data_IF_273572692723
#
_entry.id   IF_273572692723
#
_cell.length_a   1.000
_cell.length_b   1.000
_cell.length_c   1.000
_cell.angle_alpha   90.00
_cell.angle_beta   90.00
_cell.angle_gamma   90.00
#
_symmetry.space_group_name_H-M   'P 1'
#
loop_
_entity.id
_entity.type
_entity.pdbx_description
1 polymer ?
#
# COMPACT_ATOMS: atom_id res chain seq x y z
N UNK A 1 1.88 -34.23 -2.41
CA UNK A 1 1.90 -35.24 -2.70
C UNK A 1 0.59 -36.38 -3.31
N UNK A 2 0.85 -36.41 -4.91
CA UNK A 2 0.86 -37.46 -5.80
C UNK A 2 0.74 -37.14 -6.97
N UNK A 3 1.95 -37.72 -8.12
CA UNK A 3 1.92 -37.37 -9.18
C UNK A 3 1.29 -38.16 -10.16
N UNK A 4 0.77 -37.76 -11.70
CA UNK A 4 -0.02 -38.20 -12.79
C UNK A 4 1.07 -37.58 -14.00
N UNK A 5 1.36 -39.04 -14.64
CA UNK A 5 2.26 -38.96 -15.27
C UNK A 5 1.94 -38.77 -17.08
N UNK A 6 2.32 -37.84 -17.76
CA UNK A 6 1.95 -37.48 -19.36
C UNK A 6 1.72 -38.69 -20.10
N UNK A 7 0.49 -38.39 -20.84
CA UNK A 7 0.95 -39.12 -22.25
C UNK A 7 1.01 -37.85 -23.90
N UNK A 8 2.55 -38.42 -24.58
CA UNK A 8 2.35 -37.17 -25.37
C UNK A 8 1.82 -37.31 -26.33
N UNK A 9 1.18 -36.27 -27.07
CA UNK A 9 1.40 -36.28 -28.82
C UNK A 9 2.53 -35.28 -29.42
N UNK A 10 3.87 -35.23 -29.63
CA UNK A 10 4.64 -34.46 -29.62
C UNK A 10 4.82 -33.69 -31.26
N UNK A 11 4.16 -32.53 -31.18
CA UNK A 11 4.95 -32.03 -32.43
C UNK A 11 5.78 -30.29 -31.91
N UNK A 12 6.96 -30.44 -32.72
CA UNK A 12 8.29 -30.12 -32.16
C UNK A 12 8.49 -28.59 -31.75
N UNK A 13 9.36 -27.76 -30.81
CA UNK A 13 9.41 -26.33 -30.02
C UNK A 13 9.98 -25.85 -30.98
N UNK A 14 9.71 -24.53 -31.59
CA UNK A 14 10.19 -23.34 -31.58
C UNK A 14 9.21 -22.31 -31.98
N UNK A 15 8.53 -21.86 -31.28
CA UNK A 15 8.09 -19.89 -30.95
C UNK A 15 8.48 -19.46 -29.82
N UNK A 16 9.14 -18.43 -30.00
CA UNK A 16 8.90 -16.98 -29.00
C UNK A 16 8.01 -16.83 -28.78
N UNK A 17 8.51 -16.52 -27.36
CA UNK A 17 7.48 -16.24 -26.13
C UNK A 17 6.87 -14.49 -27.39
N UNK A 18 5.98 -14.83 -28.28
CA UNK A 18 5.82 -13.66 -29.35
C UNK A 18 4.27 -13.09 -28.24
N UNK A 19 4.68 -11.64 -27.34
CA UNK A 19 3.99 -10.85 -27.14
C UNK A 19 3.52 -10.28 -28.50
N UNK A 20 2.85 -10.40 -29.31
CA UNK A 20 2.18 -10.11 -30.58
C UNK A 20 2.20 -8.64 -30.45
N UNK A 21 2.65 -7.71 -31.30
CA UNK A 21 2.36 -5.97 -31.66
C UNK A 21 1.01 -5.72 -31.17
N UNK A 22 0.14 -6.42 -30.51
CA UNK A 22 -1.41 -5.76 -30.52
C UNK A 22 -0.78 -5.42 -29.20
N UNK A 23 -0.93 -3.48 -29.22
CA UNK A 23 -1.19 -2.83 -28.02
C UNK A 23 -2.05 -3.14 -27.08
N UNK A 24 -1.95 -3.19 -25.68
CA UNK A 24 -2.91 -3.31 -24.59
C UNK A 24 -4.46 -2.50 -24.97
N UNK A 25 -5.43 -3.13 -25.29
CA UNK A 25 -6.43 -1.90 -25.79
C UNK A 25 -7.28 -2.20 -24.16
N UNK A 26 -6.82 -1.03 -23.51
CA UNK A 26 -7.57 -0.35 -22.79
C UNK A 26 -8.86 -1.14 -21.36
N UNK A 27 -7.92 -1.17 -20.40
CA UNK A 27 -8.54 -1.28 -19.00
C UNK A 27 -9.49 -0.32 -18.64
N UNK A 28 -11.17 -1.46 -18.55
CA UNK A 28 -12.06 -1.01 -18.43
C UNK A 28 -11.95 -0.98 -16.65
N UNK A 29 -12.42 0.60 -16.28
CA UNK A 29 -12.15 0.78 -14.36
C UNK A 29 -13.84 0.39 -14.03
N UNK A 30 -14.12 -0.97 -13.44
CA UNK A 30 -15.23 -1.10 -12.90
C UNK A 30 -15.10 -0.53 -11.63
N UNK A 31 -14.99 0.20 -10.64
CA UNK A 31 -15.03 0.99 -9.34
C UNK A 31 -15.71 1.94 -9.86
N UNK A 32 -17.58 1.58 -9.12
CA UNK A 32 -18.31 2.76 -9.38
C UNK A 32 -19.10 2.81 -10.85
N UNK A 33 -18.63 2.07 -11.73
CA UNK A 33 -19.83 2.56 -12.65
C UNK A 33 -21.03 1.59 -12.83
N UNK A 34 -22.38 2.35 -13.39
CA UNK A 34 -23.59 1.59 -13.07
C UNK A 34 -23.04 0.26 -14.30
N UNK A 35 -23.35 -0.69 -14.17
CA UNK A 35 -24.23 -2.13 -14.79
C UNK A 35 -24.26 -1.48 -16.45
N UNK A 36 -25.42 -1.45 -16.87
CA UNK A 36 -25.20 -1.07 -17.86
C UNK A 36 -23.86 0.02 -19.14
N UNK A 37 -23.15 1.05 -18.35
CA UNK A 37 -21.77 1.21 -18.61
C UNK A 37 -20.79 0.54 -19.04
N UNK A 38 -20.69 -0.48 -18.20
CA UNK A 38 -20.01 -1.04 -18.08
C UNK A 38 -19.70 -2.24 -19.08
N UNK A 39 -21.38 -2.72 -19.43
CA UNK A 39 -21.84 -3.36 -20.51
C UNK A 39 -21.68 -3.22 -21.68
N UNK A 40 -21.78 -1.72 -22.40
CA UNK A 40 -21.25 -0.93 -23.11
C UNK A 40 -20.29 -0.81 -23.36
N UNK A 41 -19.14 -0.90 -22.06
CA UNK A 41 -17.75 -0.63 -22.38
C UNK A 41 -16.89 -2.13 -22.70
N UNK A 42 -17.63 -2.82 -22.23
CA UNK A 42 -17.23 -4.32 -22.42
C UNK A 42 -17.54 -5.05 -24.05
N UNK A 43 -18.86 -4.67 -24.14
CA UNK A 43 -19.53 -5.59 -25.36
C UNK A 43 -19.95 -4.59 -26.41
N UNK A 44 -20.33 -3.32 -26.05
CA UNK A 44 -20.44 -2.23 -27.22
C UNK A 44 -22.10 -2.07 -27.13
N UNK A 45 -22.41 -0.82 -27.70
CA UNK A 45 -24.09 -0.72 -27.85
C UNK A 45 -24.29 -0.07 -29.23
N UNK A 46 -25.38 -0.42 -29.53
CA UNK A 46 -25.81 0.24 -30.53
C UNK A 46 -26.67 1.82 -30.46
N UNK A 47 -26.78 2.82 -31.09
CA UNK A 47 -27.52 4.10 -30.96
C UNK A 47 -28.75 2.97 -30.35
N UNK A 48 -29.51 3.97 -29.57
CA UNK A 48 -30.67 3.96 -28.59
C UNK A 48 -30.91 2.63 -27.63
N UNK A 49 -29.81 1.92 -27.54
CA UNK A 49 -29.43 0.75 -26.62
C UNK A 49 -30.16 1.68 -25.05
N UNK A 50 -29.66 2.33 -24.56
CA UNK A 50 -29.98 3.14 -23.33
C UNK A 50 -30.18 4.66 -23.28
N UNK A 51 -30.45 5.39 -22.36
CA UNK A 51 -30.51 7.21 -22.35
C UNK A 51 -28.68 7.65 -22.35
N UNK A 52 -28.59 7.88 -23.47
CA UNK A 52 -27.38 8.62 -24.01
C UNK A 52 -26.25 7.74 -24.81
N UNK A 53 -27.17 6.61 -25.60
CA UNK A 53 -26.66 5.85 -26.66
C UNK A 53 -26.64 6.98 -28.00
N UNK A 54 -26.28 7.88 -28.50
CA UNK A 54 -25.89 8.95 -29.15
C UNK A 54 -25.90 8.19 -30.55
N UNK A 55 -24.90 7.26 -30.32
CA UNK A 55 -23.96 6.68 -31.61
C UNK A 55 -23.37 5.19 -31.27
N UNK A 56 -23.22 4.38 -32.18
CA UNK A 56 -23.11 2.84 -32.30
C UNK A 56 -21.74 2.98 -31.65
N UNK A 57 -21.04 2.10 -30.80
CA UNK A 57 -19.72 2.07 -29.86
C UNK A 57 -19.30 0.59 -30.07
N UNK A 58 -18.29 0.61 -30.81
CA UNK A 58 -17.57 -0.66 -30.36
C UNK A 58 -17.11 -1.14 -28.88
N UNK A 59 -17.37 -2.10 -28.67
CA UNK A 59 -16.66 -3.12 -26.92
C UNK A 59 -15.42 -3.19 -27.13
N UNK A 60 -14.82 -3.68 -26.08
CA UNK A 60 -13.47 -3.65 -25.43
C UNK A 60 -13.33 -5.08 -26.05
N UNK A 61 -13.70 -6.12 -26.29
CA UNK A 61 -13.70 -7.55 -27.26
C UNK A 61 -13.49 -7.40 -28.50
N UNK A 62 -14.45 -6.21 -29.43
CA UNK A 62 -14.31 -6.15 -30.70
C UNK A 62 -13.03 -5.39 -30.60
N UNK A 63 -12.61 -4.06 -30.03
CA UNK A 63 -11.68 -3.39 -30.62
C UNK A 63 -10.49 -4.31 -30.23
N UNK A 64 -10.11 -5.37 -29.32
CA UNK A 64 -8.93 -6.24 -28.72
C UNK A 64 -9.19 -6.97 -29.91
N UNK A 65 -9.43 -6.82 -30.72
CA UNK A 65 -9.76 -8.49 -32.19
C UNK A 65 -8.26 -8.20 -32.41
N UNK A 66 -7.63 -9.86 -32.17
CA UNK A 66 -6.20 -10.16 -33.10
C UNK A 66 -5.23 -9.90 -31.97
N UNK A 67 -5.55 -9.25 -31.02
CA UNK A 67 -4.48 -8.75 -29.61
C UNK A 67 -4.86 -9.09 -28.24
N UNK A 68 -4.44 -9.02 -27.24
CA UNK A 68 -4.45 -9.32 -25.94
C UNK A 68 -5.60 -8.05 -25.21
N UNK A 69 -6.80 -8.66 -24.68
CA UNK A 69 -7.47 -7.80 -23.78
C UNK A 69 -7.29 -8.08 -21.95
N UNK A 70 -6.72 -6.77 -21.43
CA UNK A 70 -6.36 -6.99 -19.69
C UNK A 70 -7.58 -6.61 -19.38
N UNK A 71 -8.44 -7.21 -18.28
CA UNK A 71 -9.09 -7.11 -17.76
C UNK A 71 -8.83 -6.91 -16.47
N UNK A 72 -8.59 -5.73 -15.23
CA UNK A 72 -8.06 -5.14 -14.43
C UNK A 72 -9.36 -5.36 -13.35
N UNK A 73 -8.89 -6.18 -11.86
CA UNK A 73 -10.23 -6.37 -10.92
C UNK A 73 -11.43 -6.84 -11.12
N UNK A 74 -11.25 -7.91 -12.14
CA UNK A 74 -12.79 -8.73 -12.27
C UNK A 74 -13.60 -8.93 -11.34
N UNK A 75 -13.42 -9.30 -10.23
CA UNK A 75 -13.88 -9.44 -9.20
C UNK A 75 -14.69 -8.82 -8.75
N UNK A 76 -14.90 -7.34 -9.06
CA UNK A 76 -15.86 -6.61 -8.90
C UNK A 76 -17.39 -6.43 -9.90
N UNK A 77 -17.00 -7.07 -10.50
CA UNK A 77 -17.71 -7.66 -11.65
C UNK A 77 -19.45 -7.74 -11.12
N UNK A 78 -20.38 -6.84 -11.20
CA UNK A 78 -21.85 -6.78 -11.25
C UNK A 78 -21.90 -8.12 -11.43
N UNK A 79 -22.72 -9.26 -10.62
CA UNK A 79 -23.34 -10.39 -10.85
C UNK A 79 -24.25 -10.48 -12.14
N UNK A 80 -24.38 -9.91 -12.73
CA UNK A 80 -25.82 -9.44 -13.84
C UNK A 80 -24.90 -9.70 -15.08
N UNK A 81 -23.35 -9.19 -15.18
CA UNK A 81 -22.60 -8.93 -15.74
C UNK A 81 -21.90 -10.28 -16.35
N UNK A 82 -21.58 -10.82 -15.16
CA UNK A 82 -20.69 -12.05 -15.05
C UNK A 82 -20.73 -13.32 -16.63
N UNK A 83 -22.95 -13.67 -16.57
CA UNK A 83 -23.25 -14.47 -17.07
C UNK A 83 -22.68 -14.43 -18.53
N UNK A 84 -22.88 -13.05 -19.22
CA UNK A 84 -22.52 -12.41 -20.74
C UNK A 84 -21.12 -12.59 -20.50
N UNK A 85 -19.71 -11.78 -19.27
CA UNK A 85 -18.91 -12.42 -19.73
C UNK A 85 -18.42 -13.75 -19.92
N UNK A 86 -19.08 -14.72 -19.39
CA UNK A 86 -18.57 -16.15 -19.25
C UNK A 86 -18.94 -16.46 -21.00
N UNK A 87 -19.92 -16.42 -21.96
CA UNK A 87 -21.11 -16.48 -22.72
C UNK A 87 -19.45 -15.70 -24.17
N UNK A 88 -19.45 -14.96 -23.44
CA UNK A 88 -18.32 -14.29 -24.83
C UNK A 88 -17.07 -14.62 -24.36
N UNK A 89 -16.64 -15.21 -23.63
CA UNK A 89 -15.02 -15.89 -23.10
C UNK A 89 -15.32 -17.70 -23.68
N UNK A 90 -16.41 -18.28 -23.69
CA UNK A 90 -17.29 -19.70 -24.13
C UNK A 90 -17.06 -19.93 -25.78
N UNK A 91 -18.13 -18.83 -26.14
CA UNK A 91 -18.30 -18.88 -27.54
C UNK A 91 -17.32 -17.58 -28.83
N UNK A 92 -16.12 -17.07 -27.85
CA UNK A 92 -15.84 -16.26 -28.38
C UNK A 92 -16.67 -15.17 -29.50
N UNK A 93 -17.44 -15.02 -28.80
CA UNK A 93 -18.54 -14.17 -30.06
C UNK A 93 -19.29 -13.15 -28.50
N UNK A 94 -19.71 -11.95 -29.75
CA UNK A 94 -19.99 -11.08 -28.39
C UNK A 94 -21.09 -10.59 -28.89
N UNK A 95 -22.38 -10.01 -28.11
CA UNK A 95 -23.31 -9.30 -28.88
C UNK A 95 -23.44 -7.74 -27.97
N UNK A 96 -23.72 -7.09 -28.77
CA UNK A 96 -23.57 -5.44 -28.52
C UNK A 96 -25.29 -5.01 -28.13
N UNK A 97 -24.99 -4.24 -26.84
CA UNK A 97 -26.21 -4.09 -25.90
C UNK A 97 -27.53 -3.26 -27.09
N UNK A 98 -28.39 -3.98 -27.09
CA UNK A 98 -29.66 -3.51 -28.11
C UNK A 98 -29.58 -3.48 -29.44
N UNK A 99 -28.72 -5.11 -30.00
CA UNK A 99 -28.44 -5.87 -31.01
C UNK A 99 -28.93 -6.41 -31.00
N UNK A 100 -29.02 -7.66 -31.92
CA UNK A 100 -29.55 -8.73 -31.94
C UNK A 100 -27.99 -9.65 -32.76
N UNK A 101 -26.98 -9.13 -33.46
CA UNK A 101 -26.48 -9.73 -34.21
C UNK A 101 -24.92 -10.04 -33.62
N UNK A 102 -24.35 -11.38 -33.61
CA UNK A 102 -23.47 -11.62 -32.76
C UNK A 102 -22.20 -11.66 -33.74
N UNK A 103 -21.15 -11.11 -32.86
CA UNK A 103 -19.65 -10.78 -33.87
C UNK A 103 -19.03 -11.69 -33.23
N UNK A 104 -17.64 -12.24 -33.81
CA UNK A 104 -16.92 -13.29 -33.88
C UNK A 104 -15.80 -12.19 -33.16
N UNK A 105 -14.96 -12.68 -32.30
CA UNK A 105 -13.86 -12.03 -31.70
C UNK A 105 -12.58 -13.52 -31.46
N UNK A 106 -11.61 -13.01 -31.68
CA UNK A 106 -10.36 -13.84 -31.42
C UNK A 106 -8.99 -13.21 -30.37
N UNK A 107 -9.13 -13.18 -29.08
CA UNK A 107 -8.17 -12.10 -28.41
C UNK A 107 -8.02 -13.34 -27.54
N UNK A 108 -6.94 -12.43 -26.75
CA UNK A 108 -6.39 -13.53 -25.39
C UNK A 108 -6.79 -12.63 -24.65
N UNK A 109 -7.47 -13.19 -23.15
CA UNK A 109 -8.30 -12.88 -22.32
C UNK A 109 -6.78 -12.57 -21.30
N UNK A 110 -6.55 -12.07 -20.42
CA UNK A 110 -5.82 -11.87 -18.97
C UNK A 110 -6.68 -10.89 -17.65
N UNK A 111 -6.93 -11.91 -16.77
CA UNK A 111 -7.74 -11.23 -15.61
C UNK A 111 -6.82 -10.78 -14.46
N UNK A 112 -6.93 -9.44 -13.88
CA UNK A 112 -6.51 -9.12 -12.42
C UNK A 112 -7.52 -8.84 -11.24
N UNK A 113 -6.90 -9.35 -10.01
CA UNK A 113 -7.83 -8.64 -9.32
C UNK A 113 -7.10 -8.66 -7.80
N UNK A 114 -7.59 -7.69 -6.98
CA UNK A 114 -6.93 -7.85 -5.28
C UNK A 114 -7.41 -8.84 -4.43
N UNK A 115 -8.90 -9.40 -4.88
CA UNK A 115 -10.23 -9.98 -4.23
C UNK A 115 -9.60 -11.34 -4.11
N UNK A 116 -9.83 -11.92 -2.67
CA UNK A 116 -9.88 -13.45 -3.05
C UNK A 116 -11.46 -14.02 -3.57
N UNK A 117 -10.85 -14.14 -4.74
CA UNK A 117 -12.24 -14.85 -5.98
C UNK A 117 -12.54 -16.26 -5.41
N UNK A 118 -12.34 -17.21 -4.61
CA UNK A 118 -12.82 -18.20 -3.99
C UNK A 118 -13.56 -17.81 -2.95
N UNK A 119 -13.13 -16.99 -2.45
CA UNK A 119 -14.17 -16.38 -0.87
C UNK A 119 -15.47 -15.94 -1.49
N UNK A 120 -15.25 -14.87 -2.76
CA UNK A 120 -16.27 -14.28 -3.00
C UNK A 120 -16.88 -15.35 -3.93
N UNK A 121 -16.74 -16.32 -4.67
CA UNK A 121 -17.26 -17.52 -5.23
C UNK A 121 -18.24 -18.48 -4.29
N UNK A 122 -18.20 -18.45 -2.65
CA UNK A 122 -18.78 -19.31 -1.45
C UNK A 122 -19.10 -17.91 -1.27
N UNK A 123 -19.50 -16.79 -0.63
CA UNK A 123 -20.43 -15.83 -0.83
C UNK A 123 -21.27 -15.73 -1.59
N UNK A 124 -21.28 -16.30 -2.83
CA UNK A 124 -22.24 -15.92 -3.93
C UNK A 124 -22.17 -14.50 -4.57
N UNK A 125 -21.09 -13.83 -4.63
CA UNK A 125 -20.94 -12.75 -5.31
C UNK A 125 -19.86 -12.47 -6.40
N UNK A 126 -19.55 -13.78 -6.51
CA UNK A 126 -18.92 -14.48 -7.88
C UNK A 126 -19.36 -15.68 -8.56
N UNK A 127 -19.40 -16.13 -9.73
CA UNK A 127 -20.03 -17.16 -10.60
C UNK A 127 -18.90 -18.23 -10.25
N UNK A 128 -18.97 -19.85 -9.86
CA UNK A 128 -18.15 -20.38 -10.02
C UNK A 128 -17.64 -21.00 -11.56
N UNK A 129 -18.80 -21.14 -12.47
CA UNK A 129 -18.46 -20.76 -14.18
C UNK A 129 -17.18 -20.14 -14.29
N UNK A 130 -17.91 -18.63 -14.70
CA UNK A 130 -16.49 -17.71 -14.81
C UNK A 130 -15.47 -18.02 -14.08
N UNK A 131 -15.61 -18.25 -13.01
CA UNK A 131 -13.46 -18.17 -11.67
C UNK A 131 -13.17 -19.34 -12.33
N UNK A 132 -13.76 -21.07 -12.58
CA UNK A 132 -13.20 -21.94 -13.56
C UNK A 132 -12.92 -21.42 -14.97
N UNK A 133 -12.84 -20.60 -15.61
CA UNK A 133 -13.04 -20.01 -17.03
C UNK A 133 -11.89 -19.01 -16.84
N UNK A 134 -11.65 -18.39 -15.99
CA UNK A 134 -10.27 -17.30 -16.21
C UNK A 134 -9.08 -17.65 -15.26
N UNK A 135 -9.37 -18.94 -14.20
CA UNK A 135 -8.57 -19.37 -13.47
C UNK A 135 -7.52 -20.56 -14.17
N UNK A 136 -7.35 -20.46 -15.06
CA UNK A 136 -6.55 -21.62 -16.07
C UNK A 136 -5.41 -21.59 -16.03
N UNK A 137 -4.48 -20.24 -16.07
CA UNK A 137 -3.06 -20.15 -15.43
C UNK A 137 -3.23 -19.21 -14.57
N UNK A 138 -2.49 -19.41 -13.19
CA UNK A 138 -2.93 -18.53 -12.12
C UNK A 138 -1.91 -17.82 -12.02
N UNK A 139 -1.49 -16.79 -11.91
CA UNK A 139 -0.13 -15.96 -11.32
C UNK A 139 -0.23 -15.22 -10.28
N UNK A 140 0.51 -15.71 -8.76
CA UNK A 140 0.21 -14.71 -7.64
C UNK A 140 1.40 -13.74 -7.73
N UNK A 141 1.24 -12.41 -7.39
CA UNK A 141 2.05 -11.25 -7.51
C UNK A 141 2.52 -10.94 -6.17
N UNK A 142 3.47 -10.89 -5.56
CA UNK A 142 3.63 -11.28 -4.27
C UNK A 142 4.63 -9.47 -3.78
N UNK A 143 3.86 -9.06 -2.73
CA UNK A 143 4.04 -7.45 -2.46
C UNK A 143 5.07 -7.35 -1.91
N UNK A 144 5.70 -6.40 -2.34
CA UNK A 144 6.73 -5.30 -2.24
C UNK A 144 7.53 -5.97 -1.28
N UNK A 145 6.52 -5.83 0.28
CA UNK A 145 7.55 -6.59 1.73
C UNK A 145 7.69 -7.88 1.48
N UNK A 146 7.57 -8.73 0.54
CA UNK A 146 8.65 -10.31 -0.22
C UNK A 146 9.18 -10.41 -0.68
N UNK A 147 9.81 -8.97 -1.14
CA UNK A 147 10.61 -8.54 -2.57
C UNK A 147 11.58 -7.18 -2.17
N UNK A 148 12.02 -6.95 -0.95
CA UNK A 148 12.41 -5.61 -0.54
C UNK A 148 14.08 -5.15 -1.25
N UNK A 149 14.42 -6.64 -1.80
CA UNK A 149 15.85 -6.20 -2.69
C UNK A 149 15.52 -5.66 -3.88
N UNK A 150 14.18 -5.82 -4.16
CA UNK A 150 13.68 -5.24 -5.22
C UNK A 150 13.52 -3.39 -5.32
N UNK A 151 13.33 -2.70 -3.98
CA UNK A 151 13.10 -1.69 -3.80
C UNK A 151 14.29 -1.16 -4.20
N UNK A 152 15.81 -1.02 -4.15
CA UNK A 152 16.65 0.29 -4.85
C UNK A 152 16.40 -0.03 -6.21
N UNK A 153 16.21 -0.96 -7.12
CA UNK A 153 16.21 -1.04 -8.37
C UNK A 153 14.80 -0.14 -9.13
N UNK A 154 13.80 -0.41 -8.20
CA UNK A 154 12.22 0.26 -8.57
C UNK A 154 12.59 1.39 -7.88
N UNK A 155 12.94 2.23 -7.03
CA UNK A 155 13.56 3.67 -6.93
C UNK A 155 14.13 4.32 -8.36
N UNK A 156 15.94 3.79 -8.33
CA UNK A 156 16.10 4.20 -9.69
C UNK A 156 15.10 4.20 -10.92
N UNK A 157 14.42 2.95 -11.19
CA UNK A 157 13.87 3.29 -12.72
C UNK A 157 12.83 4.49 -12.46
N UNK A 158 11.82 4.57 -10.75
CA UNK A 158 10.96 5.68 -10.73
C UNK A 158 11.95 6.73 -10.88
N UNK A 159 13.17 7.73 -10.35
CA UNK A 159 13.78 8.70 -10.74
C UNK A 159 14.08 8.89 -12.14
N UNK A 160 14.43 7.90 -12.92
CA UNK A 160 14.96 7.66 -13.84
C UNK A 160 13.46 8.28 -15.19
N UNK A 161 12.17 7.53 -15.03
CA UNK A 161 10.99 8.23 -15.34
C UNK A 161 10.87 9.78 -15.31
N UNK A 162 11.13 9.85 -14.00
CA UNK A 162 10.81 11.45 -13.73
C UNK A 162 12.19 12.51 -14.22
N UNK A 163 13.02 11.70 -15.20
CA UNK A 163 13.74 12.35 -15.38
C UNK A 163 14.98 13.06 -14.56
N UNK A 164 15.05 12.33 -13.70
CA UNK A 164 15.97 12.49 -12.16
C UNK A 164 17.08 11.65 -12.11
N UNK A 165 18.41 12.35 -11.93
CA UNK A 165 19.60 11.41 -12.10
C UNK A 165 19.39 10.66 -10.54
N UNK A 166 20.38 9.18 -10.40
CA UNK A 166 20.06 8.50 -9.20
C UNK A 166 20.45 9.31 -8.23
N UNK A 167 21.45 10.25 -8.09
CA UNK A 167 21.96 11.49 -6.89
C UNK A 167 21.14 12.55 -6.04
N UNK A 168 19.65 12.48 -6.89
CA UNK A 168 18.43 13.29 -6.53
C UNK A 168 17.86 12.10 -4.86
N UNK A 169 18.16 11.44 -4.81
CA UNK A 169 18.32 10.52 -3.46
C UNK A 169 19.75 10.71 -1.92
N UNK A 170 19.19 11.28 -1.49
CA UNK A 170 21.29 10.75 -0.26
C UNK A 170 20.70 9.38 -0.09
N UNK A 171 22.07 8.24 0.14
CA UNK A 171 22.43 7.21 0.43
C UNK A 171 21.51 7.25 1.66
N UNK A 172 21.02 7.98 2.99
CA UNK A 172 20.86 7.24 3.95
C UNK A 172 18.67 7.11 3.18
N UNK A 173 19.04 8.11 2.51
CA UNK A 173 16.97 8.03 2.02
C UNK A 173 17.25 6.99 1.60
N UNK A 174 18.06 6.01 0.64
CA UNK A 174 17.89 5.15 -0.21
C UNK A 174 17.87 4.25 0.93
N UNK A 175 18.20 4.05 1.75
CA UNK A 175 18.53 2.55 2.77
C UNK A 175 17.17 2.67 3.60
N UNK A 176 16.75 3.99 4.43
CA UNK A 176 15.25 3.90 4.43
C UNK A 176 14.33 3.74 3.79
N UNK A 177 14.05 3.76 2.77
CA UNK A 177 13.72 3.72 1.69
C UNK A 177 13.24 1.51 1.44
N UNK A 178 14.55 1.11 1.28
CA UNK A 178 14.94 -0.30 1.65
C UNK A 178 14.13 -1.03 2.51
N UNK A 179 14.10 -0.38 3.69
CA UNK A 179 13.69 -0.59 5.00
C UNK A 179 12.30 -1.23 5.25
N UNK A 180 11.52 0.14 4.69
CA UNK A 180 9.92 0.28 4.52
C UNK A 180 9.22 -1.00 4.24
N UNK A 181 7.92 -1.33 4.68
CA UNK A 181 7.15 -2.24 4.14
C UNK A 181 7.07 -2.51 3.41
N UNK A 182 6.15 -0.64 2.91
CA UNK A 182 5.76 -0.89 1.96
C UNK A 182 4.08 -1.51 1.82
N UNK A 183 3.11 -1.21 2.59
CA UNK A 183 1.87 -1.99 2.58
C UNK A 183 0.93 -1.22 1.22
N UNK A 184 1.44 -0.31 0.50
CA UNK A 184 1.03 0.33 -1.09
C UNK A 184 1.50 -0.09 -1.70
N UNK A 185 2.55 -1.05 -1.85
CA UNK A 185 3.35 -1.40 -2.66
C UNK A 185 4.28 -0.15 -3.57
N UNK A 186 4.39 -0.54 -5.18
CA UNK A 186 4.96 0.57 -6.28
C UNK A 186 4.01 1.65 -5.94
N UNK A 187 2.89 1.78 -5.57
CA UNK A 187 2.08 2.86 -5.82
C UNK A 187 2.62 3.74 -4.41
N UNK A 188 2.40 3.62 -3.43
CA UNK A 188 3.28 4.05 -2.33
C UNK A 188 4.49 4.33 -3.03
N UNK A 189 5.12 3.62 -2.88
CA UNK A 189 6.91 4.01 -3.39
C UNK A 189 7.16 4.96 -4.36
N UNK A 190 6.25 5.08 -5.45
CA UNK A 190 6.15 6.13 -6.96
C UNK A 190 5.91 7.18 -5.96
N UNK A 191 5.03 7.56 -4.89
CA UNK A 191 4.36 8.21 -4.34
C UNK A 191 5.82 9.50 -3.34
N UNK A 192 5.88 8.30 -2.30
CA UNK A 192 7.06 8.89 -1.75
C UNK A 192 8.19 9.05 -2.16
N UNK A 193 8.33 8.29 -3.22
CA UNK A 193 10.40 9.10 -4.06
C UNK A 193 9.80 10.42 -4.64
N UNK A 194 8.38 10.41 -5.69
CA UNK A 194 8.13 12.01 -6.21
C UNK A 194 8.29 13.15 -5.07
N UNK A 195 7.16 12.34 -4.10
CA UNK A 195 7.59 13.45 -2.77
C UNK A 195 8.87 14.15 -2.24
N UNK A 196 10.05 12.50 -2.01
CA UNK A 196 11.28 13.41 -1.11
C UNK A 196 11.71 13.93 -2.40
N UNK A 197 11.88 13.76 -3.48
CA UNK A 197 12.50 14.44 -4.59
C UNK A 197 11.95 16.09 -4.90
N UNK A 198 10.93 16.21 -4.61
CA UNK A 198 10.32 17.80 -4.39
C UNK A 198 10.52 18.69 -3.31
N UNK A 199 10.04 18.05 -2.21
CA UNK A 199 10.15 18.06 -1.01
C UNK A 199 11.00 18.00 -0.05
N UNK A 200 12.01 17.20 -0.36
CA UNK A 200 13.54 17.20 0.33
C UNK A 200 13.17 15.63 1.56
N UNK A 201 13.91 15.22 1.77
CA UNK A 201 14.33 14.46 3.25
C UNK A 201 13.58 14.64 4.06
N UNK A 202 12.05 15.52 4.62
CA UNK A 202 11.53 15.33 5.41
C UNK A 202 10.46 14.96 5.17
N UNK A 203 10.31 13.92 3.36
CA UNK A 203 8.64 13.61 2.94
C UNK A 203 8.74 12.11 2.80
N UNK A 204 10.05 11.98 3.76
CA UNK A 204 10.11 10.31 4.20
C UNK A 204 8.36 10.28 4.60
N UNK A 205 8.30 8.71 4.57
CA UNK A 205 6.82 8.43 6.30
C UNK A 205 7.98 8.31 7.27
N UNK A 206 6.56 8.44 8.18
CA UNK A 206 7.78 7.97 9.58
C UNK A 206 7.27 6.50 9.34
N UNK A 207 8.69 6.40 9.62
CA UNK A 207 9.08 4.98 10.15
C UNK A 207 9.23 4.36 11.28
N UNK A 208 8.22 3.79 12.45
CA UNK A 208 7.81 3.56 13.71
C UNK A 208 9.36 2.23 13.48
N UNK A 209 10.39 2.76 14.66
CA UNK A 209 11.73 2.25 14.91
C UNK A 209 12.55 2.23 14.49
N UNK A 210 13.02 3.43 13.56
CA UNK A 210 13.95 4.15 12.86
C UNK A 210 14.90 4.67 14.44
N UNK A 211 16.59 4.60 14.33
CA UNK A 211 16.82 5.21 15.37
C UNK A 211 16.52 6.54 14.67
N UNK A 212 16.41 8.17 15.31
CA UNK A 212 16.39 9.13 14.63
C UNK A 212 17.40 9.39 13.98
N UNK A 213 17.83 10.00 12.98
CA UNK A 213 19.00 10.86 12.62
C UNK A 213 19.82 10.63 13.78
N UNK A 214 20.68 11.06 13.66
CA UNK A 214 21.63 11.62 15.07
C UNK A 214 21.79 13.10 14.52
N UNK A 215 20.81 14.16 14.87
CA UNK A 215 21.07 15.65 14.67
C UNK A 215 22.51 16.14 15.13
N UNK A 216 23.39 16.18 14.05
CA UNK A 216 24.77 16.71 14.13
C UNK A 216 25.96 15.77 14.77
N UNK A 217 27.07 15.46 14.20
CA UNK A 217 28.16 14.80 14.65
C UNK A 217 29.02 15.86 14.77
N UNK A 218 28.72 16.26 15.91
CA UNK A 218 30.10 17.38 16.84
C UNK A 218 30.09 17.23 18.23
N UNK A 219 31.27 16.80 18.82
CA UNK A 219 31.69 16.58 20.12
C UNK A 219 30.84 15.14 21.20
N UNK A 220 31.56 14.14 20.83
CA UNK A 220 31.40 13.13 21.88
C UNK A 220 32.32 13.48 22.80
N UNK A 221 31.75 13.65 24.02
CA UNK A 221 32.67 13.44 25.22
C UNK A 221 32.76 12.09 25.65
N UNK A 222 34.34 11.30 26.18
CA UNK A 222 34.71 9.53 26.22
C UNK A 222 33.35 9.60 26.98
N UNK A 223 33.32 7.72 27.22
CA UNK A 223 32.31 7.22 27.39
C UNK A 223 32.62 7.49 29.24
N UNK A 224 32.50 7.93 29.83
CA UNK A 224 32.20 7.77 31.02
C UNK A 224 31.27 7.24 32.07
N UNK A 225 31.78 5.58 32.37
CA UNK A 225 31.65 4.91 32.97
C UNK A 225 30.33 5.18 34.51
N UNK A 226 28.79 5.60 34.21
CA UNK A 226 28.08 5.94 35.30
C UNK A 226 26.60 4.82 34.78
N UNK A 227 26.65 3.74 35.82
CA UNK A 227 25.48 2.96 35.62
C UNK A 227 23.94 3.44 35.46
N UNK A 228 23.63 4.47 35.52
CA UNK A 228 22.75 4.64 36.01
C UNK A 228 21.43 5.22 34.97
N UNK A 229 21.58 4.78 33.52
CA UNK A 229 20.66 5.16 32.47
C UNK A 229 19.79 4.19 32.07
N UNK A 230 20.00 3.21 32.38
CA UNK A 230 18.88 2.11 32.05
C UNK A 230 18.19 1.71 33.31
N UNK A 231 17.09 1.94 33.65
CA UNK A 231 16.35 1.28 34.67
C UNK A 231 15.46 0.22 34.05
N UNK A 232 15.62 -0.98 34.36
CA UNK A 232 14.88 -1.76 33.78
C UNK A 232 13.61 -2.35 34.35
N UNK A 233 12.91 -2.00 33.50
CA UNK A 233 11.36 -2.64 33.94
C UNK A 233 11.55 -3.93 34.74
N UNK A 234 11.32 -4.25 36.06
CA UNK A 234 11.11 -4.89 36.96
C UNK A 234 9.77 -5.40 37.12
N UNK A 235 9.71 -6.89 36.14
CA UNK A 235 8.35 -7.21 36.28
C UNK A 235 8.34 -7.98 37.38
N UNK A 236 8.58 -7.91 38.67
CA UNK A 236 8.39 -8.89 39.84
C UNK A 236 7.47 -8.08 40.41
N UNK A 237 6.93 -7.15 40.71
CA UNK A 237 5.42 -6.10 40.84
C UNK A 237 4.76 -6.35 40.09
N UNK A 238 3.68 -6.20 40.75
CA UNK A 238 2.05 -6.03 40.26
C UNK A 238 1.88 -4.70 39.28
N UNK A 239 1.24 -4.70 38.60
CA UNK A 239 1.36 -3.87 37.13
C UNK A 239 0.91 -2.14 37.78
N UNK A 240 0.19 -1.93 39.37
CA UNK A 240 -0.21 -0.66 39.65
C UNK A 240 1.47 -0.02 40.20
N UNK A 241 1.84 -1.20 41.14
CA UNK A 241 3.15 -0.43 41.65
C UNK A 241 4.28 -0.32 41.19
N UNK A 242 4.44 -1.04 39.70
CA UNK A 242 5.68 -1.08 39.01
C UNK A 242 5.27 0.44 38.16
N UNK A 243 4.15 0.53 37.99
CA UNK A 243 3.88 2.15 37.00
C UNK A 243 4.00 3.11 38.36
N UNK A 244 3.38 2.87 39.49
CA UNK A 244 3.63 3.97 40.44
C UNK A 244 5.09 4.87 40.79
N UNK A 245 6.29 3.45 40.60
CA UNK A 245 7.80 3.95 40.59
C UNK A 245 8.05 4.42 39.57
N UNK A 246 7.57 4.05 38.20
CA UNK A 246 8.19 4.67 37.38
C UNK A 246 7.41 6.39 37.11
N UNK A 247 6.44 6.29 37.58
CA UNK A 247 5.80 7.98 37.18
C UNK A 247 6.47 8.41 38.59
N UNK A 248 6.99 8.21 39.73
CA UNK A 248 7.53 8.97 40.85
C UNK A 248 9.07 9.09 40.25
N UNK A 249 10.29 8.48 39.95
CA UNK A 249 10.66 8.44 38.92
C UNK A 249 10.85 9.27 38.21
N UNK A 250 10.10 9.54 36.97
CA UNK A 250 9.52 10.57 36.33
C UNK A 250 9.44 12.03 36.47
N UNK A 251 8.22 11.63 38.18
CA UNK A 251 7.91 12.96 38.18
C UNK A 251 8.69 13.90 38.90
N UNK A 252 9.86 13.02 39.85
CA UNK A 252 10.85 13.69 40.83
C UNK A 252 12.42 14.40 39.67
N UNK A 253 12.54 13.52 38.35
CA UNK A 253 13.31 13.77 37.36
C UNK A 253 12.81 15.11 36.73
N UNK A 254 11.71 15.03 36.07
CA UNK A 254 10.86 16.30 35.55
C UNK A 254 11.06 17.44 36.68
N UNK A 255 10.38 17.30 37.45
CA UNK A 255 10.55 18.48 38.35
C UNK A 255 11.70 19.31 38.69
N UNK A 256 13.07 18.46 38.83
CA UNK A 256 14.25 18.64 39.20
C UNK A 256 14.93 19.61 38.06
N UNK A 257 14.60 18.94 36.84
CA UNK A 257 15.07 19.33 35.46
C UNK A 257 14.21 21.08 35.19
N UNK A 258 13.04 21.15 35.61
CA UNK A 258 11.96 22.15 35.44
C UNK A 258 12.69 23.45 36.00
N UNK A 259 13.27 23.01 37.33
CA UNK A 259 13.60 24.22 38.28
C UNK A 259 14.60 24.42 38.28
N UNK A 260 15.72 23.21 38.01
CA UNK A 260 16.84 24.15 37.53
C UNK A 260 16.72 24.76 36.17
N UNK A 261 16.06 24.45 35.00
CA UNK A 261 15.89 25.55 34.01
C UNK A 261 14.66 26.69 34.17
N UNK A 262 14.39 26.70 35.05
CA UNK A 262 13.81 28.15 35.43
C UNK A 262 14.43 28.90 36.83
N UNK A 263 15.25 28.62 36.86
CA UNK A 263 16.51 29.13 38.28
C UNK A 263 15.36 29.49 39.40
N UNK A 264 14.70 28.30 39.88
CA UNK A 264 14.12 28.37 41.52
C UNK A 264 12.60 29.11 41.14
N UNK A 265 12.05 29.75 39.92
CA UNK A 265 11.18 30.31 39.90
C UNK A 265 10.14 29.52 39.30
N UNK A 266 9.04 29.03 40.98
CA UNK A 266 7.91 28.55 40.49
C UNK A 266 6.77 28.78 39.85
N UNK A 267 6.64 30.06 39.59
CA UNK A 267 5.64 30.59 38.29
C UNK A 267 6.02 30.67 37.01
N UNK A 268 7.45 30.52 36.50
CA UNK A 268 8.09 30.73 35.64
C UNK A 268 7.94 29.11 35.09
N UNK A 269 7.85 27.86 35.86
CA UNK A 269 7.59 26.66 35.86
C UNK A 269 6.81 26.00 35.83
N UNK A 270 5.25 26.74 36.43
CA UNK A 270 4.38 26.45 36.40
C UNK A 270 3.37 27.06 35.16
N UNK A 271 3.71 27.90 33.93
CA UNK A 271 3.36 28.44 32.76
C UNK A 271 4.20 27.25 32.09
N UNK A 272 5.26 26.75 31.98
CA UNK A 272 6.43 25.90 31.04
C UNK A 272 5.95 24.78 30.91
N UNK A 273 5.65 24.31 31.81
CA UNK A 273 4.79 22.56 32.00
C UNK A 273 3.63 23.04 32.08
N UNK A 274 2.64 24.27 31.85
CA UNK A 274 1.45 24.08 31.52
C UNK A 274 0.22 23.21 32.63
N UNK A 275 1.12 23.46 34.22
CA UNK A 275 -0.11 22.83 34.68
C UNK A 275 0.14 24.15 36.09
N UNK A 276 -0.92 24.20 36.78
CA UNK A 276 -1.58 25.21 37.66
C UNK A 276 -0.41 25.27 38.69
N UNK A 277 -0.36 26.61 39.36
CA UNK A 277 0.42 26.52 40.60
C UNK A 277 0.40 25.80 41.86
N UNK A 278 -0.49 25.75 41.90
CA UNK A 278 -0.81 25.25 43.42
C UNK A 278 -0.53 23.77 43.42
N UNK A 279 -1.08 23.36 42.13
CA UNK A 279 -0.88 22.01 41.47
C UNK A 279 1.05 21.51 41.61
N UNK A 280 1.09 22.41 41.01
CA UNK A 280 2.88 22.02 40.86
C UNK A 280 3.44 22.23 42.19
N UNK A 281 3.26 22.96 42.70
CA UNK A 281 3.69 23.28 44.67
C UNK A 281 3.16 21.97 45.75
N UNK A 282 2.37 21.62 45.37
CA UNK A 282 2.01 20.29 45.90
C UNK A 282 2.94 19.37 45.41
N UNK A 283 3.24 18.97 44.05
CA UNK A 283 4.35 17.76 43.46
C UNK A 283 5.44 17.93 44.16
N UNK A 284 6.02 19.30 43.56
CA UNK A 284 7.02 19.46 44.43
C UNK A 284 7.59 19.20 45.78
N UNK A 285 6.25 19.35 46.54
CA UNK A 285 6.29 19.40 47.97
C UNK A 285 6.46 17.83 48.39
N UNK A 286 5.36 17.21 47.73
CA UNK A 286 5.57 15.61 47.74
C UNK A 286 6.53 14.87 46.94
N UNK A 287 7.87 15.65 46.37
CA UNK A 287 8.95 15.41 45.79
C UNK A 287 10.06 15.55 46.56
N UNK A 288 10.25 16.68 47.60
CA UNK A 288 11.13 17.25 48.56
C UNK A 288 11.93 18.19 48.26
N UNK A 289 11.66 18.77 47.00
CA UNK A 289 11.96 19.63 46.22
C UNK A 289 11.57 21.38 46.55
N UNK A 290 11.87 21.59 48.03
CA UNK A 290 11.19 22.96 48.20
C UNK A 290 12.55 24.29 47.74
N UNK A 291 11.83 24.74 47.08
CA UNK A 291 12.50 26.40 46.47
C UNK A 291 12.38 27.01 47.71
N UNK A 292 12.70 27.39 48.84
CA UNK A 292 12.83 28.95 49.77
C UNK A 292 13.02 29.84 49.15
N UNK A 293 11.87 31.00 49.40
CA UNK A 293 12.09 32.25 48.70
C UNK A 293 13.20 33.07 49.60
N UNK A 294 14.12 33.43 48.61
CA UNK A 294 14.95 34.50 48.87
C UNK A 294 14.37 35.86 48.66
#
# INVERSE_FOLDING_TARGET
>A
VRRARARSCARRPSTRTALGPGGLSSSPTWRASPPSLLESELFGHVKGAFTGAHSDRAGAFERAHGGTLFLDEVGELPLEVQPRLLRALERRQVKRVGSNDYRTFDVRVVAATHQDLEGSVQAGRFRGDLFHRLAVLRVSLPPLRERLEDVPLLVDTVLQRMGRPPSALSDQTRALLAQYPWPGNVRELRNVVDRVVNLGDEALPDIPDLPSPPEDPTTLPPPSDDPESTRPISLDLPFKEAKDRIIEGFERDYLRALIDRCEGNVSRAAREAGIDRVYLRKLLRKHGLDTSPA
#
